data_IF_480634365026
#
_entry.id   IF_480634365026
#
_cell.length_a   1.000
_cell.length_b   1.000
_cell.length_c   1.000
_cell.angle_alpha   90.00
_cell.angle_beta   90.00
_cell.angle_gamma   90.00
#
_symmetry.space_group_name_H-M   'P 1'
#
loop_
_entity.id
_entity.type
_entity.pdbx_description
1 polymer ?
#
# COMPACT_ATOMS: atom_id res chain seq x y z
N UNK A 1 15.36 20.47 16.62
CA UNK A 1 17.00 20.45 16.11
C UNK A 1 16.48 22.05 15.20
N UNK A 2 18.03 22.64 14.87
CA UNK A 2 17.68 23.95 13.97
C UNK A 2 17.56 24.07 12.76
N UNK A 3 16.68 24.49 12.15
CA UNK A 3 16.46 24.00 10.60
C UNK A 3 17.46 24.80 9.61
N UNK A 4 18.29 24.97 10.12
CA UNK A 4 19.59 25.80 9.31
C UNK A 4 20.20 24.20 9.34
N UNK A 5 20.55 23.91 9.99
CA UNK A 5 21.50 22.26 10.28
C UNK A 5 20.36 21.41 8.71
N UNK A 6 19.37 21.15 8.83
CA UNK A 6 18.48 20.44 7.68
C UNK A 6 18.68 20.68 6.80
N UNK A 7 18.67 22.00 6.36
CA UNK A 7 19.09 22.51 5.19
C UNK A 7 20.31 22.26 4.70
N UNK A 8 21.62 22.71 5.43
CA UNK A 8 22.55 22.04 5.07
C UNK A 8 23.12 20.41 5.03
N UNK A 9 22.31 19.42 5.60
CA UNK A 9 22.50 18.32 5.23
C UNK A 9 22.05 18.02 3.93
N UNK A 10 20.40 18.62 3.80
CA UNK A 10 19.69 18.42 2.69
C UNK A 10 20.41 18.66 1.06
N UNK A 11 21.35 19.94 0.98
CA UNK A 11 22.52 20.56 -0.25
C UNK A 11 23.39 19.21 -0.28
N UNK A 12 23.76 18.86 0.94
CA UNK A 12 25.12 18.52 0.67
C UNK A 12 24.53 17.21 -0.31
N UNK A 13 23.81 16.53 -0.16
CA UNK A 13 22.96 15.25 -0.57
C UNK A 13 22.48 15.66 -2.42
N UNK A 14 22.45 16.93 -2.87
CA UNK A 14 22.02 16.90 -3.86
C UNK A 14 22.83 16.44 -4.83
N UNK A 15 22.02 16.24 -6.21
CA UNK A 15 22.17 15.51 -6.74
C UNK A 15 23.04 13.66 -6.98
N UNK A 16 22.07 13.38 -5.18
CA UNK A 16 22.63 11.81 -5.15
C UNK A 16 21.54 11.48 -4.54
N UNK A 17 21.71 10.01 -4.63
CA UNK A 17 20.07 8.76 -4.71
C UNK A 17 20.36 8.71 -3.42
N UNK A 18 18.99 9.05 -2.48
CA UNK A 18 18.59 9.15 -0.98
C UNK A 18 17.74 8.31 -0.67
N UNK A 19 17.50 7.83 0.41
CA UNK A 19 16.19 7.41 0.94
C UNK A 19 15.61 8.09 1.91
N UNK A 20 14.45 8.55 2.00
CA UNK A 20 14.01 10.00 2.25
C UNK A 20 12.41 8.93 3.24
N UNK A 21 12.64 8.48 4.68
CA UNK A 21 11.89 8.49 5.35
C UNK A 21 10.75 9.70 6.25
N UNK A 22 9.49 9.58 5.82
CA UNK A 22 8.99 10.29 6.03
C UNK A 22 7.67 10.23 7.76
N UNK A 23 7.59 11.30 8.34
CA UNK A 23 7.35 10.98 9.57
C UNK A 23 5.52 9.69 9.57
N UNK A 24 5.04 9.87 8.34
CA UNK A 24 3.93 9.05 8.55
C UNK A 24 4.40 7.89 7.99
N UNK A 25 6.03 7.18 7.87
CA UNK A 25 6.18 5.83 7.89
C UNK A 25 6.52 5.49 6.20
N UNK A 26 5.86 6.46 4.98
CA UNK A 26 6.18 6.45 3.81
C UNK A 26 7.88 6.34 3.90
N UNK A 27 8.16 5.46 2.86
CA UNK A 27 9.62 5.62 2.58
C UNK A 27 9.68 5.74 1.05
N UNK A 28 10.69 7.35 0.72
CA UNK A 28 10.83 7.02 -0.68
C UNK A 28 12.27 7.20 -0.66
N UNK A 29 12.85 6.26 -2.09
CA UNK A 29 14.10 6.12 -3.06
C UNK A 29 13.74 7.39 -4.15
N UNK A 30 15.53 8.34 -4.34
CA UNK A 30 14.99 9.32 -5.26
C UNK A 30 16.25 9.48 -5.14
N UNK A 31 17.06 10.72 -6.17
CA UNK A 31 17.49 12.09 -6.16
C UNK A 31 16.84 13.23 -5.69
N UNK A 32 17.88 13.71 -5.10
CA UNK A 32 17.58 15.05 -4.45
C UNK A 32 17.89 16.21 -6.30
N UNK A 33 16.84 16.49 -6.43
CA UNK A 33 16.80 17.48 -7.83
C UNK A 33 16.80 19.27 -7.49
N UNK A 34 16.51 19.42 -6.08
CA UNK A 34 16.44 21.13 -5.86
C UNK A 34 16.11 20.63 -4.13
N UNK A 35 16.75 21.97 -3.14
CA UNK A 35 16.43 22.21 -2.05
C UNK A 35 16.44 23.31 -1.76
N UNK A 36 15.45 23.74 -1.21
CA UNK A 36 14.90 24.91 -0.62
C UNK A 36 14.85 25.26 0.88
N UNK A 37 14.60 26.58 1.08
CA UNK A 37 15.08 26.64 2.90
C UNK A 37 13.92 25.72 3.84
N UNK A 38 12.34 25.40 3.12
CA UNK A 38 12.05 24.65 3.70
C UNK A 38 11.07 23.81 2.98
N UNK A 39 11.30 23.37 2.14
CA UNK A 39 10.97 22.48 0.80
C UNK A 39 11.77 21.92 -0.06
N UNK A 40 12.32 20.51 -0.48
CA UNK A 40 13.35 18.90 -0.87
C UNK A 40 12.39 18.78 -1.98
N UNK A 41 13.16 18.76 -3.06
CA UNK A 41 11.86 17.85 -4.05
C UNK A 41 13.34 16.85 -4.36
N UNK A 42 12.46 15.87 -4.66
CA UNK A 42 13.32 14.74 -4.75
C UNK A 42 12.49 14.20 -6.34
N UNK A 43 13.41 13.41 -7.29
CA UNK A 43 12.94 13.06 -8.97
C UNK A 43 12.72 11.30 -7.63
N UNK A 44 11.58 10.89 -7.73
CA UNK A 44 11.87 9.57 -7.03
C UNK A 44 11.62 8.65 -8.29
N UNK A 45 12.31 7.28 -7.72
CA UNK A 45 12.75 6.35 -8.37
C UNK A 45 11.57 5.05 -7.90
N UNK A 46 11.40 5.10 -6.47
CA UNK A 46 10.75 3.79 -5.68
C UNK A 46 10.09 4.49 -4.83
N UNK A 47 8.69 3.67 -4.37
CA UNK A 47 7.96 4.24 -3.42
C UNK A 47 7.75 3.07 -2.24
N UNK A 48 8.35 2.61 -0.97
CA UNK A 48 7.66 1.93 0.10
C UNK A 48 6.75 2.87 0.59
N UNK A 49 5.30 2.16 0.86
CA UNK A 49 4.27 2.90 1.38
C UNK A 49 4.17 1.89 2.89
N UNK A 50 4.05 1.98 3.92
CA UNK A 50 3.89 1.18 5.29
C UNK A 50 2.07 0.98 5.15
N UNK A 51 1.44 1.60 4.29
CA UNK A 51 -0.31 0.98 3.47
C UNK A 51 -0.01 -0.32 3.15
N UNK A 52 0.07 -1.52 3.83
CA UNK A 52 -0.10 -2.99 3.45
C UNK A 52 -1.37 -2.27 2.57
N UNK A 53 -1.69 -2.32 1.45
CA UNK A 53 -3.22 -2.37 0.63
C UNK A 53 -3.86 -3.21 1.84
N UNK A 54 -4.99 -2.61 2.96
CA UNK A 54 -6.13 -3.37 2.92
C UNK A 54 -6.76 -3.73 2.08
N UNK A 55 -6.39 -4.44 0.67
CA UNK A 55 -7.17 -5.92 0.67
C UNK A 55 -7.99 -6.24 1.15
N UNK A 56 -8.82 -5.45 1.75
CA UNK A 56 -10.43 -5.91 1.93
C UNK A 56 -11.30 -6.49 1.03
N UNK A 57 -10.65 -7.57 0.43
CA UNK A 57 -11.05 -7.91 -0.73
C UNK A 57 -12.43 -7.95 -0.49
N UNK A 58 -13.30 -7.35 -1.21
CA UNK A 58 -15.13 -7.32 -2.04
C UNK A 58 -15.49 -6.57 -0.63
N UNK A 59 -16.01 -5.57 -0.85
CA UNK A 59 -17.62 -5.27 -0.44
C UNK A 59 -18.85 -6.28 -0.70
N UNK A 60 -19.01 -7.32 -0.12
CA UNK A 60 -20.38 -8.16 -0.03
C UNK A 60 -21.25 -8.33 -1.30
N UNK A 61 -20.47 -8.64 -2.40
CA UNK A 61 -21.40 -9.24 -3.78
C UNK A 61 -20.92 -11.22 -3.93
N UNK A 62 -19.79 -11.41 -3.05
CA UNK A 62 -19.68 -12.56 -3.20
C UNK A 62 -20.70 -13.48 -1.84
N UNK A 63 -20.98 -13.28 -1.42
CA UNK A 63 -21.99 -13.97 0.02
C UNK A 63 -23.10 -14.14 -0.89
N UNK A 64 -23.96 -13.22 -1.50
CA UNK A 64 -24.84 -13.70 -2.23
C UNK A 64 -24.88 -15.16 -3.23
N UNK A 65 -24.00 -15.15 -4.47
CA UNK A 65 -23.55 -15.96 -5.32
C UNK A 65 -23.30 -17.16 -4.99
N UNK A 66 -22.29 -17.21 -3.85
CA UNK A 66 -22.03 -18.76 -3.11
C UNK A 66 -23.38 -18.91 -2.19
N UNK A 67 -23.90 -17.95 -1.94
CA UNK A 67 -25.16 -19.26 -0.83
C UNK A 67 -25.44 -19.69 -1.83
N UNK A 68 -25.83 -18.87 -3.17
CA UNK A 68 -27.21 -19.50 -4.32
C UNK A 68 -26.51 -21.13 -5.07
N UNK A 69 -25.11 -20.63 -4.94
CA UNK A 69 -24.29 -22.14 -5.79
C UNK A 69 -24.82 -23.42 -4.58
N UNK A 70 -24.52 -23.00 -3.28
CA UNK A 70 -24.58 -23.68 -2.00
C UNK A 70 -25.74 -24.48 -1.80
N UNK A 71 -26.90 -23.50 -2.67
CA UNK A 71 -28.29 -23.55 -2.67
C UNK A 71 -28.61 -24.22 -3.95
N UNK A 72 -27.91 -24.26 -4.68
CA UNK A 72 -28.28 -25.48 -5.53
C UNK A 72 -27.68 -26.42 -5.69
N UNK A 73 -26.52 -26.75 -4.98
CA UNK A 73 -25.58 -27.88 -4.83
C UNK A 73 -26.84 -28.62 -3.71
N UNK A 74 -27.51 -28.29 -2.69
CA UNK A 74 -27.55 -28.74 -1.39
C UNK A 74 -29.39 -29.18 -1.69
N UNK A 75 -29.88 -28.76 -3.35
CA UNK A 75 -31.07 -28.94 -3.80
C UNK A 75 -30.79 -29.72 -4.77
N UNK A 76 -30.09 -29.70 -5.68
CA UNK A 76 -29.62 -30.78 -6.77
C UNK A 76 -29.34 -31.95 -6.28
N UNK A 77 -27.83 -32.55 -4.74
CA UNK A 77 -27.68 -33.70 -4.51
C UNK A 77 -29.05 -34.27 -3.81
N UNK A 78 -29.13 -35.50 -4.69
CA UNK A 78 -30.37 -35.89 -4.11
C UNK A 78 -30.00 -36.38 -3.06
N UNK A 79 -30.69 -36.44 -1.97
CA UNK A 79 -30.46 -37.78 -0.52
C UNK A 79 -30.62 -38.68 -1.23
N UNK A 80 -29.14 -39.84 -1.49
CA UNK A 80 -29.50 -40.81 -1.55
C UNK A 80 -30.61 -41.78 -0.65
N UNK A 81 -31.36 -41.79 -0.84
CA UNK A 81 -32.14 -42.61 0.71
C UNK A 81 -31.42 -43.70 0.27
N UNK A 82 -30.43 -43.92 1.30
CA UNK A 82 -30.02 -45.28 1.65
C UNK A 82 -30.95 -45.93 2.81
N UNK A 83 -32.03 -46.93 1.50
CA UNK A 83 -32.88 -47.19 1.82
C UNK A 83 -31.94 -48.33 2.51
N UNK A 84 -31.98 -49.05 3.61
CA UNK A 84 -31.39 -50.12 4.15
C UNK A 84 -32.15 -49.96 5.58
#
# INVERSE_FOLDING_TARGET
MSTKSHYRTARRHLNKHVKVKTKYGSTFYGEIIKVSSTKMYLKVSSVKSHNKAHTSFAPFILPLVLFDLLAIILVATPRRRLFF
#
